data_IF_243020826465
#
_entry.id   IF_243020826465
#
_cell.length_a   1.000
_cell.length_b   1.000
_cell.length_c   1.000
_cell.angle_alpha   90.00
_cell.angle_beta   90.00
_cell.angle_gamma   90.00
#
_symmetry.space_group_name_H-M   'P 1'
#
loop_
_entity.id
_entity.type
_entity.pdbx_description
1 polymer ?
#
# COMPACT_ATOMS: atom_id res chain seq x y z
N UNK A 1 32.26 -29.75 -38.00
CA UNK A 1 30.37 -29.11 -37.71
C UNK A 1 30.01 -29.15 -36.81
N UNK A 2 29.13 -30.49 -36.22
CA UNK A 2 28.49 -30.68 -35.13
C UNK A 2 28.74 -30.27 -34.05
N UNK A 3 29.83 -29.86 -33.26
CA UNK A 3 30.33 -29.51 -31.80
C UNK A 3 30.07 -28.20 -32.28
N UNK A 4 30.63 -27.24 -33.21
CA UNK A 4 30.14 -25.87 -33.32
C UNK A 4 28.88 -25.48 -33.38
N UNK A 5 27.61 -26.57 -33.68
CA UNK A 5 26.46 -26.31 -33.23
C UNK A 5 25.66 -26.69 -31.78
N UNK A 6 26.53 -27.40 -31.26
CA UNK A 6 26.15 -27.82 -29.78
C UNK A 6 27.10 -26.25 -29.14
N UNK A 7 27.78 -25.62 -29.35
CA UNK A 7 28.42 -24.97 -28.74
C UNK A 7 27.31 -23.66 -28.75
N UNK A 8 26.89 -23.11 -29.68
CA UNK A 8 26.39 -22.45 -30.21
C UNK A 8 24.97 -22.41 -29.17
N UNK A 9 23.73 -23.80 -29.25
CA UNK A 9 23.26 -23.79 -28.72
C UNK A 9 23.13 -23.82 -27.20
N UNK A 10 24.67 -24.16 -26.69
CA UNK A 10 24.38 -24.19 -25.19
C UNK A 10 24.71 -22.53 -24.91
N UNK A 11 25.64 -21.60 -25.58
CA UNK A 11 25.48 -20.32 -25.03
C UNK A 11 24.08 -19.47 -24.96
N UNK A 12 23.20 -19.90 -26.16
CA UNK A 12 21.81 -19.34 -26.48
C UNK A 12 21.46 -19.63 -25.56
N UNK A 13 21.17 -21.06 -24.67
CA UNK A 13 20.44 -21.19 -23.60
C UNK A 13 21.03 -20.69 -22.12
N UNK A 14 22.62 -20.41 -22.14
CA UNK A 14 22.33 -19.21 -20.80
C UNK A 14 22.38 -18.43 -20.66
N UNK A 15 21.97 -17.59 -22.00
CA UNK A 15 21.80 -16.04 -21.77
C UNK A 15 20.28 -15.94 -21.73
N UNK A 16 19.39 -17.04 -21.50
CA UNK A 16 18.06 -17.14 -21.20
C UNK A 16 17.50 -17.83 -19.96
N UNK A 17 18.61 -17.87 -19.23
CA UNK A 17 18.29 -18.20 -17.76
C UNK A 17 18.45 -17.26 -16.59
N UNK A 18 18.76 -15.47 -17.13
CA UNK A 18 19.50 -14.62 -16.40
C UNK A 18 17.70 -13.61 -16.57
N UNK A 19 16.31 -14.20 -17.15
CA UNK A 19 15.12 -13.78 -17.12
C UNK A 19 13.77 -14.71 -16.39
N UNK A 20 14.34 -15.19 -15.51
CA UNK A 20 13.12 -15.57 -14.35
C UNK A 20 13.84 -15.06 -13.02
N UNK A 21 13.75 -14.18 -12.38
CA UNK A 21 13.43 -13.74 -11.05
C UNK A 21 13.61 -12.48 -10.46
N UNK A 22 12.88 -11.74 -11.10
CA UNK A 22 12.00 -10.57 -10.06
C UNK A 22 10.65 -10.67 -10.62
N UNK A 23 9.89 -11.09 -10.54
CA UNK A 23 8.36 -11.13 -10.37
C UNK A 23 8.05 -9.57 -9.71
N UNK A 24 8.54 -8.45 -10.16
CA UNK A 24 7.48 -7.65 -10.00
C UNK A 24 6.63 -7.73 -9.91
N UNK A 25 5.86 -8.11 -8.85
CA UNK A 25 4.25 -7.69 -8.82
C UNK A 25 4.24 -6.26 -8.90
N UNK A 26 3.31 -5.81 -8.93
CA UNK A 26 2.88 -4.40 -9.67
C UNK A 26 2.00 -4.37 -8.49
N UNK A 27 2.64 -3.70 -7.17
CA UNK A 27 1.59 -3.39 -6.28
C UNK A 27 0.96 -2.07 -6.67
N UNK A 28 -0.47 -2.30 -7.65
CA UNK A 28 -1.30 -1.14 -7.39
C UNK A 28 -2.29 -1.07 -6.17
N UNK A 29 -1.55 -0.98 -5.34
CA UNK A 29 -2.03 -0.29 -3.85
C UNK A 29 -1.07 0.44 -3.39
N UNK A 30 -0.05 1.61 -4.44
CA UNK A 30 0.84 2.44 -3.49
C UNK A 30 -0.17 3.44 -5.31
N UNK A 31 -1.27 3.74 -4.36
CA UNK A 31 -1.97 5.53 -4.47
C UNK A 31 -1.04 6.31 -4.12
N UNK A 32 -0.58 7.70 -4.68
CA UNK A 32 -0.15 8.26 -3.79
C UNK A 32 -0.28 8.77 -2.57
N UNK A 33 1.02 8.33 -1.46
CA UNK A 33 1.03 8.99 -0.32
C UNK A 33 1.03 10.84 -0.58
N UNK A 34 -0.12 11.30 -1.34
CA UNK A 34 -0.48 12.28 -1.26
C UNK A 34 -0.67 12.59 0.41
N UNK A 35 0.59 12.76 1.06
CA UNK A 35 0.10 14.06 2.37
C UNK A 35 -0.59 13.94 2.86
N UNK A 36 -0.89 13.39 4.27
CA UNK A 36 -1.75 13.49 5.25
C UNK A 36 -3.14 14.30 4.57
N UNK A 37 -3.96 13.96 4.21
CA UNK A 37 -5.42 14.92 3.75
C UNK A 37 -5.62 15.37 5.14
N UNK A 38 -5.11 16.42 5.60
CA UNK A 38 -6.03 17.62 5.87
C UNK A 38 -6.60 18.14 4.65
N UNK A 39 -7.34 17.62 3.65
CA UNK A 39 -7.98 18.30 3.51
C UNK A 39 -8.59 19.13 4.75
N UNK A 40 -9.68 20.34 4.83
CA UNK A 40 -10.52 20.60 5.56
C UNK A 40 -11.84 20.01 5.92
N UNK A 41 -11.41 18.45 6.10
CA UNK A 41 -12.04 17.31 6.47
C UNK A 41 -13.25 17.88 7.19
N UNK A 42 -14.64 17.97 7.31
CA UNK A 42 -15.56 18.16 8.14
C UNK A 42 -15.24 16.62 8.71
N UNK A 43 -15.51 16.86 9.93
CA UNK A 43 -15.29 16.07 10.46
C UNK A 43 -16.21 14.92 10.27
N UNK A 44 -15.24 13.52 10.22
CA UNK A 44 -15.79 12.11 10.12
C UNK A 44 -16.49 11.94 11.29
N UNK A 45 -18.17 11.95 11.51
CA UNK A 45 -18.46 11.76 12.86
C UNK A 45 -17.70 9.87 13.20
N UNK A 46 -17.98 9.27 12.03
CA UNK A 46 -17.54 7.91 12.19
C UNK A 46 -16.38 7.24 12.58
N UNK A 47 -15.64 8.28 11.80
CA UNK A 47 -14.16 7.95 11.95
C UNK A 47 -13.69 8.52 13.30
N UNK A 48 -14.74 9.88 13.74
CA UNK A 48 -14.29 10.32 15.15
C UNK A 48 -14.67 9.15 16.44
N UNK A 49 -16.29 8.70 16.53
CA UNK A 49 -16.63 8.23 17.33
C UNK A 49 -16.09 6.65 17.06
N UNK A 50 -15.31 5.57 16.12
CA UNK A 50 -14.57 4.92 16.13
C UNK A 50 -13.20 5.29 16.86
N UNK A 51 -12.49 6.22 16.85
CA UNK A 51 -11.46 6.66 17.35
C UNK A 51 -11.56 6.45 19.29
N UNK A 52 -12.47 7.38 19.57
CA UNK A 52 -12.60 7.66 20.48
C UNK A 52 -13.40 6.37 21.23
N UNK A 53 -14.43 5.67 20.81
CA UNK A 53 -13.94 3.83 21.28
C UNK A 53 -12.66 3.18 21.12
N UNK A 54 -11.88 3.42 20.48
CA UNK A 54 -11.09 2.31 20.45
C UNK A 54 -9.65 3.10 21.83
N UNK A 55 -9.83 4.57 22.19
CA UNK A 55 -8.97 4.63 23.19
C UNK A 55 -9.63 5.22 24.67
N UNK A 56 -10.75 4.20 24.56
CA UNK A 56 -11.88 3.92 26.08
C UNK A 56 -12.54 4.97 26.12
N UNK A 57 -13.27 5.77 25.32
CA UNK A 57 -14.13 7.31 25.35
C UNK A 57 -15.63 6.02 24.88
N UNK A 58 -16.81 6.33 25.51
CA UNK A 58 -17.59 5.44 24.88
C UNK A 58 -18.63 5.88 23.44
N UNK A 59 -17.72 7.12 23.55
CA UNK A 59 -18.46 7.76 22.04
C UNK A 59 -17.43 9.10 21.62
N UNK A 60 -17.96 9.88 20.66
CA UNK A 60 -17.31 10.75 20.32
C UNK A 60 -18.25 11.72 19.01
N UNK A 61 -17.94 13.14 19.23
CA UNK A 61 -19.25 13.85 18.54
C UNK A 61 -18.00 14.97 17.74
N UNK A 62 -18.47 15.33 16.58
CA UNK A 62 -17.77 16.01 16.17
C UNK A 62 -18.07 17.81 16.30
N UNK A 63 -17.13 18.51 16.77
CA UNK A 63 -17.97 20.32 17.49
C UNK A 63 -16.99 21.08 16.89
N UNK A 64 -17.01 22.09 15.94
CA UNK A 64 -16.91 22.94 15.82
C UNK A 64 -15.71 22.17 14.79
N UNK A 65 -15.82 20.96 13.61
CA UNK A 65 -14.90 20.46 12.75
C UNK A 65 -13.67 19.54 13.83
N UNK A 66 -13.64 19.53 14.83
CA UNK A 66 -13.10 18.66 15.54
C UNK A 66 -13.72 17.28 16.15
N UNK A 67 -12.86 16.64 16.64
CA UNK A 67 -13.43 15.22 17.20
C UNK A 67 -13.40 15.57 19.00
N UNK A 68 -14.07 15.49 19.30
CA UNK A 68 -14.07 15.58 20.61
C UNK A 68 -14.48 14.09 21.32
N UNK A 69 -14.12 13.32 21.95
CA UNK A 69 -14.59 12.32 23.09
C UNK A 69 -14.81 12.97 24.14
N UNK A 70 -15.99 11.87 24.73
CA UNK A 70 -16.98 12.35 26.01
C UNK A 70 -16.82 10.93 26.49
N UNK A 71 -16.26 11.39 28.34
CA UNK A 71 -17.09 10.87 29.15
C UNK A 71 -18.65 10.99 29.28
N UNK A 72 -19.82 9.73 29.65
CA UNK A 72 -20.54 10.39 30.09
C UNK A 72 -20.92 10.99 30.96
#
# INVERSE_FOLDING_TARGET
>A
MKIIFLIFSILLTLSTFTLSTTANIPDQNHGPVLQRVRRDKKCDYWGCDRLCRRIGFPSGACVSNRCKCDFY
#
